data_IF_279422522157
#
_entry.id   IF_279422522157
#
_cell.length_a   1.000
_cell.length_b   1.000
_cell.length_c   1.000
_cell.angle_alpha   90.00
_cell.angle_beta   90.00
_cell.angle_gamma   90.00
#
_symmetry.space_group_name_H-M   'P 1'
#
loop_
_entity.id
_entity.type
_entity.pdbx_description
1 polymer ?
#
# COMPACT_ATOMS: atom_id res chain seq x y z
N UNK A 1 22.47 0.16 0.32
CA UNK A 1 22.18 0.55 1.63
C UNK A 1 21.25 -0.23 2.28
N UNK A 2 21.08 -0.40 3.49
CA UNK A 2 19.78 -1.43 3.70
C UNK A 2 18.87 -0.41 4.81
N UNK A 3 17.52 -0.83 5.81
CA UNK A 3 17.24 -0.18 6.59
C UNK A 3 16.57 -1.48 6.99
N UNK A 4 17.44 -1.64 8.41
CA UNK A 4 17.35 -3.17 9.09
C UNK A 4 16.27 -2.05 10.78
N UNK A 5 15.29 -3.30 10.47
CA UNK A 5 13.95 -2.66 11.56
C UNK A 5 13.97 -3.71 12.62
N UNK A 6 13.75 -3.21 13.84
CA UNK A 6 12.97 -4.35 15.18
C UNK A 6 11.60 -3.64 14.92
N UNK A 7 10.37 -4.46 14.65
CA UNK A 7 9.01 -3.84 14.67
C UNK A 7 8.39 -5.32 15.94
N UNK A 8 7.76 -4.52 16.71
CA UNK A 8 6.90 -4.66 17.79
C UNK A 8 5.95 -5.51 17.16
N UNK A 9 4.64 -6.41 18.21
CA UNK A 9 3.58 -6.89 17.99
C UNK A 9 2.55 -6.19 17.33
N UNK A 10 2.60 -4.91 17.50
CA UNK A 10 1.57 -3.85 17.13
C UNK A 10 1.72 -3.07 16.14
N UNK A 11 2.94 -3.67 15.48
CA UNK A 11 3.83 -3.08 13.84
C UNK A 11 4.58 -2.21 14.00
N UNK A 12 4.52 -0.96 15.59
CA UNK A 12 6.20 -0.44 15.65
C UNK A 12 6.95 -0.90 15.22
N UNK A 13 7.51 0.19 14.69
CA UNK A 13 8.82 0.12 14.28
C UNK A 13 10.16 0.57 15.68
N UNK A 14 10.42 -0.29 16.81
CA UNK A 14 10.88 -0.08 17.83
C UNK A 14 12.67 0.66 18.11
N UNK A 15 13.43 0.04 16.89
CA UNK A 15 14.53 0.21 16.60
C UNK A 15 14.98 0.09 15.45
N UNK A 16 15.92 0.89 14.67
CA UNK A 16 16.21 0.80 13.40
C UNK A 16 17.84 1.23 12.95
N UNK A 17 18.62 0.30 11.98
CA UNK A 17 19.70 1.32 11.35
C UNK A 17 19.64 0.91 10.18
N UNK A 18 20.52 1.96 9.74
CA UNK A 18 20.50 2.12 8.04
C UNK A 18 22.57 2.31 7.37
N UNK A 19 22.66 0.83 7.45
CA UNK A 19 23.95 0.73 7.14
C UNK A 19 24.21 0.61 5.54
N UNK A 20 25.31 1.01 4.86
CA UNK A 20 26.07 0.21 4.23
C UNK A 20 26.08 -1.13 4.26
N UNK A 21 25.52 -1.77 3.67
CA UNK A 21 25.35 -3.25 3.05
C UNK A 21 25.50 -4.05 1.73
N UNK A 22 26.66 -5.03 2.11
CA UNK A 22 26.56 -6.26 1.02
C UNK A 22 25.90 -6.95 1.01
N UNK A 23 25.24 -7.49 0.21
CA UNK A 23 23.94 -8.73 0.10
C UNK A 23 24.54 -9.97 -0.57
N UNK A 24 23.67 -11.13 -0.41
CA UNK A 24 23.56 -12.06 -1.56
C UNK A 24 22.65 -12.58 -1.32
N UNK A 25 21.67 -12.88 -2.42
CA UNK A 25 20.36 -13.15 -2.49
C UNK A 25 20.86 -14.64 -2.94
N UNK A 26 19.96 -15.52 -1.74
CA UNK A 26 19.74 -16.88 -2.07
C UNK A 26 18.89 -17.28 -3.37
N UNK A 27 17.54 -16.89 -3.40
CA UNK A 27 16.83 -16.66 -4.23
C UNK A 27 15.88 -15.75 -4.90
N UNK A 28 15.82 -15.90 -6.35
CA UNK A 28 14.85 -14.67 -6.95
C UNK A 28 13.80 -14.83 -7.31
N UNK A 29 12.54 -14.78 -6.24
CA UNK A 29 11.10 -14.81 -6.04
C UNK A 29 10.41 -14.23 -7.28
N UNK A 30 9.45 -14.42 -8.10
CA UNK A 30 8.49 -13.99 -8.01
C UNK A 30 7.30 -13.13 -7.36
N UNK A 31 6.69 -12.48 -7.90
CA UNK A 31 5.09 -12.74 -7.20
C UNK A 31 4.43 -13.56 -7.19
N UNK A 32 3.86 -14.29 -8.45
CA UNK A 32 2.87 -15.50 -8.81
C UNK A 32 3.92 -16.21 -7.85
N UNK A 33 4.91 -17.19 -7.85
CA UNK A 33 5.05 -18.04 -6.88
C UNK A 33 5.15 -17.47 -5.82
N UNK A 34 5.76 -16.75 -4.99
CA UNK A 34 5.02 -15.79 -3.51
C UNK A 34 3.78 -16.25 -3.01
N UNK A 35 2.49 -15.59 -4.34
CA UNK A 35 1.47 -15.68 -3.91
C UNK A 35 0.73 -17.08 -3.97
N UNK A 36 1.12 -17.85 -4.68
CA UNK A 36 0.86 -19.25 -4.43
C UNK A 36 0.92 -19.93 -3.57
N UNK A 37 2.64 -19.45 -3.21
CA UNK A 37 2.77 -20.44 -1.66
C UNK A 37 1.76 -19.70 -0.47
N UNK A 38 1.51 -18.58 -0.34
CA UNK A 38 0.53 -17.71 0.79
C UNK A 38 -1.02 -18.44 0.23
N UNK A 39 -1.27 -18.93 -0.67
CA UNK A 39 -2.32 -19.04 -1.60
C UNK A 39 -2.99 -21.14 -1.08
N UNK A 40 -1.36 -21.56 -0.50
CA UNK A 40 -0.89 -22.87 -0.08
C UNK A 40 -1.26 -23.83 -1.24
N UNK A 41 -0.48 -23.55 -2.24
CA UNK A 41 -0.27 -24.38 -3.60
C UNK A 41 0.84 -25.28 -3.20
N UNK A 42 0.42 -26.66 -3.31
CA UNK A 42 1.26 -27.78 -2.94
C UNK A 42 2.63 -27.98 -3.58
N UNK A 43 2.05 -27.88 -4.51
CA UNK A 43 3.64 -27.68 -6.05
C UNK A 43 4.72 -26.75 -5.18
N UNK A 44 4.18 -25.38 -5.26
CA UNK A 44 5.00 -24.72 -5.46
C UNK A 44 5.42 -24.47 -3.96
N UNK A 45 5.18 -24.86 -2.94
CA UNK A 45 5.38 -25.07 -1.82
C UNK A 45 6.37 -26.11 -1.25
N UNK A 46 5.85 -27.01 -2.35
CA UNK A 46 7.20 -28.09 -1.70
C UNK A 46 8.78 -27.56 -2.75
N UNK A 47 8.45 -27.06 -3.84
CA UNK A 47 10.27 -26.49 -4.55
C UNK A 47 10.55 -25.08 -4.29
N UNK A 48 9.93 -24.53 -3.06
CA UNK A 48 10.44 -23.42 -2.23
C UNK A 48 10.26 -24.03 -0.41
N UNK A 49 10.47 -25.02 -0.23
CA UNK A 49 10.38 -25.65 1.29
C UNK A 49 11.08 -25.09 2.40
N UNK A 50 12.13 -24.35 1.91
CA UNK A 50 13.00 -23.71 2.47
C UNK A 50 12.32 -22.05 3.25
N UNK A 51 12.04 -21.76 1.96
CA UNK A 51 11.36 -20.07 2.56
C UNK A 51 9.74 -20.32 2.55
N UNK A 52 9.22 -21.34 2.49
CA UNK A 52 7.83 -21.21 3.04
C UNK A 52 7.43 -20.49 4.44
N UNK A 53 8.51 -21.37 5.60
CA UNK A 53 8.25 -20.29 6.93
C UNK A 53 8.27 -18.72 7.03
N UNK A 54 9.29 -18.15 5.99
CA UNK A 54 9.42 -16.92 6.28
C UNK A 54 8.34 -15.84 5.60
N UNK A 55 7.97 -16.67 4.14
CA UNK A 55 6.80 -16.03 3.68
C UNK A 55 5.85 -15.71 4.13
N UNK A 56 5.28 -16.94 5.36
CA UNK A 56 4.48 -16.66 6.44
C UNK A 56 4.45 -15.50 7.31
N UNK A 57 5.32 -15.45 7.88
CA UNK A 57 6.12 -14.65 8.60
C UNK A 57 5.54 -13.31 7.96
N UNK A 58 6.37 -13.20 6.86
CA UNK A 58 6.28 -11.67 6.28
C UNK A 58 4.93 -11.45 5.80
N UNK A 59 4.10 -12.52 5.54
CA UNK A 59 2.43 -11.85 5.08
C UNK A 59 1.97 -11.41 6.95
N UNK A 60 2.19 -11.98 7.72
CA UNK A 60 1.82 -11.82 9.03
C UNK A 60 2.05 -10.32 9.51
N UNK A 61 3.33 -9.94 9.18
CA UNK A 61 3.81 -8.68 9.45
C UNK A 61 2.99 -7.61 8.15
N UNK A 62 2.57 -7.97 7.17
CA UNK A 62 2.23 -7.41 6.23
C UNK A 62 1.22 -6.63 7.00
N UNK A 63 -0.09 -7.81 7.09
CA UNK A 63 -1.51 -7.80 7.61
C UNK A 63 -1.14 -6.66 8.72
N UNK A 64 -0.16 -6.74 10.12
CA UNK A 64 0.22 -6.11 11.10
C UNK A 64 -0.09 -4.54 10.65
N UNK A 65 1.28 -4.27 9.97
CA UNK A 65 1.81 -3.26 9.53
C UNK A 65 0.11 -2.25 8.81
N UNK A 66 -0.30 -3.47 7.34
CA UNK A 66 -1.60 -2.26 6.98
C UNK A 66 -2.62 -2.45 8.09
N UNK A 67 -3.09 -3.16 8.92
CA UNK A 67 -4.22 -2.60 9.87
C UNK A 67 -3.84 -1.40 10.87
N UNK A 68 -2.32 -1.36 11.34
CA UNK A 68 -2.01 -0.34 11.82
C UNK A 68 -2.25 0.99 10.78
N UNK A 69 -2.16 0.98 9.73
CA UNK A 69 -1.80 2.10 8.93
C UNK A 69 -3.65 2.52 8.76
N UNK A 70 -4.01 1.38 8.55
CA UNK A 70 -5.70 1.19 8.38
C UNK A 70 -6.31 2.23 9.57
N UNK A 71 -5.72 1.96 10.68
CA UNK A 71 -6.11 2.39 11.91
C UNK A 71 -5.93 3.74 12.32
N UNK A 72 -4.80 4.52 11.75
CA UNK A 72 -4.70 6.00 11.23
C UNK A 72 -5.30 6.35 10.42
N UNK A 73 -6.07 6.00 9.45
CA UNK A 73 -7.03 6.60 8.07
C UNK A 73 -6.16 6.50 6.93
N UNK A 74 -5.29 5.47 6.95
CA UNK A 74 -4.31 5.13 5.44
C UNK A 74 -5.70 4.64 4.70
N UNK A 75 -5.57 5.40 3.23
CA UNK A 75 -6.54 5.22 2.34
C UNK A 75 -5.94 3.78 1.29
N UNK A 76 -6.77 3.13 0.99
CA UNK A 76 -6.25 1.77 0.24
C UNK A 76 -7.05 1.68 -0.71
N UNK A 77 -6.77 2.82 -2.05
CA UNK A 77 -7.08 2.76 -3.55
C UNK A 77 -7.07 1.51 -3.93
N UNK A 78 -7.74 0.38 -4.51
CA UNK A 78 -7.50 -0.38 -5.38
C UNK A 78 -8.01 0.09 -6.98
N UNK A 79 -7.44 0.72 -7.56
CA UNK A 79 -7.80 0.38 -8.81
C UNK A 79 -6.77 -0.14 -9.80
N UNK A 80 -7.15 -0.86 -10.73
CA UNK A 80 -7.17 -1.58 -11.58
C UNK A 80 -5.94 -0.95 -12.21
N UNK A 81 -4.68 -0.93 -12.22
CA UNK A 81 -3.76 -0.43 -12.92
C UNK A 81 -3.48 -1.08 -14.24
N UNK A 82 -3.04 -0.58 -15.60
CA UNK A 82 -3.28 -1.39 -16.73
C UNK A 82 -2.38 -1.54 -16.81
N UNK A 83 -1.34 -3.01 -17.45
CA UNK A 83 -0.14 -3.50 -18.14
C UNK A 83 -0.51 -3.19 -19.39
N UNK A 84 0.52 -2.55 -19.98
CA UNK A 84 0.88 -2.79 -21.45
C UNK A 84 1.95 -3.49 -22.12
N UNK A 85 1.34 -4.58 -22.54
CA UNK A 85 2.31 -5.50 -23.68
C UNK A 85 2.79 -4.77 -25.35
N UNK A 86 4.02 -4.57 -25.05
CA UNK A 86 4.42 -4.33 -26.64
C UNK A 86 5.45 -5.32 -27.48
N UNK A 87 5.31 -5.18 -28.34
CA UNK A 87 6.20 -5.97 -29.29
C UNK A 87 7.42 -5.47 -29.57
N UNK A 88 8.39 -6.18 -30.17
CA UNK A 88 9.59 -5.48 -30.40
C UNK A 88 10.18 -4.39 -31.01
N UNK A 89 8.56 -3.82 -31.44
CA UNK A 89 9.09 -2.66 -32.33
C UNK A 89 8.26 -1.22 -31.62
N UNK A 90 7.90 -2.05 -30.55
CA UNK A 90 7.13 -0.69 -28.99
C UNK A 90 5.60 -0.68 -29.47
N UNK A 91 5.08 -1.21 -30.47
CA UNK A 91 3.63 -1.48 -30.44
C UNK A 91 3.19 -2.06 -29.33
N UNK A 92 1.88 -1.60 -29.04
CA UNK A 92 0.72 -2.25 -27.85
C UNK A 92 0.14 -3.51 -28.73
N UNK A 93 0.25 -4.70 -28.29
CA UNK A 93 0.08 -6.11 -28.10
C UNK A 93 -1.06 -6.17 -27.47
N UNK A 94 -1.31 -6.05 -26.21
CA UNK A 94 -1.82 -6.18 -24.83
C UNK A 94 -2.06 -5.39 -24.09
N UNK A 95 -3.58 -4.97 -23.70
CA UNK A 95 -3.30 -4.18 -22.61
C UNK A 95 -4.48 -5.05 -21.45
N UNK A 96 -3.94 -5.55 -20.09
CA UNK A 96 -4.67 -6.17 -19.44
C UNK A 96 -5.07 -5.38 -17.87
N UNK A 97 -5.79 -5.73 -16.89
CA UNK A 97 -5.37 -5.04 -15.47
C UNK A 97 -4.28 -6.08 -14.91
N UNK A 98 -3.41 -5.16 -14.70
CA UNK A 98 -2.26 -5.52 -13.49
C UNK A 98 -3.54 -6.43 -11.95
N UNK A 99 -2.90 -7.72 -12.15
CA UNK A 99 -3.94 -8.23 -10.73
C UNK A 99 -2.98 -7.97 -9.44
N UNK A 100 -3.33 -7.17 -8.33
CA UNK A 100 -2.40 -7.03 -7.01
C UNK A 100 -3.15 -8.20 -6.27
N UNK A 101 -1.55 -8.75 -6.02
CA UNK A 101 -1.98 -10.09 -5.02
C UNK A 101 -1.41 -10.07 -3.77
N UNK A 102 -1.32 -11.13 -3.04
CA UNK A 102 -0.55 -11.11 -1.48
C UNK A 102 0.23 -10.30 -1.16
N UNK A 103 1.51 -11.41 -2.63
CA UNK A 103 2.42 -10.93 -2.51
C UNK A 103 3.26 -9.63 -3.13
N UNK A 104 2.49 -8.74 -3.70
CA UNK A 104 2.72 -7.32 -3.81
C UNK A 104 2.03 -6.73 -2.70
N UNK A 105 1.07 -6.84 -2.11
CA UNK A 105 0.63 -6.51 -0.81
C UNK A 105 1.73 -6.47 0.37
N UNK A 106 2.46 -7.27 0.39
CA UNK A 106 3.57 -7.79 1.17
C UNK A 106 4.48 -6.69 1.07
N UNK A 107 5.20 -6.90 -0.32
CA UNK A 107 6.10 -5.53 -0.61
C UNK A 107 5.98 -4.06 -0.41
N UNK A 108 4.48 -3.51 -1.00
CA UNK A 108 4.03 -2.43 -0.10
C UNK A 108 4.30 -1.98 0.79
N UNK A 109 3.75 -2.76 2.05
CA UNK A 109 3.48 -2.64 3.20
C UNK A 109 5.27 -2.85 3.38
N UNK A 110 6.13 -3.29 3.27
CA UNK A 110 7.37 -2.81 4.06
C UNK A 110 8.02 -1.82 3.02
N UNK A 111 7.52 -1.67 1.91
CA UNK A 111 8.16 -0.37 1.18
C UNK A 111 7.83 0.67 2.25
N UNK A 112 6.37 0.62 2.29
CA UNK A 112 6.19 2.32 2.96
C UNK A 112 6.86 2.13 4.64
N UNK A 113 6.21 1.23 5.47
CA UNK A 113 7.15 1.14 6.55
C UNK A 113 8.87 1.73 6.70
N UNK A 114 9.51 1.16 5.47
CA UNK A 114 11.13 1.59 5.17
C UNK A 114 10.93 3.30 4.69
N UNK A 115 10.15 3.81 3.78
CA UNK A 115 10.79 4.83 3.48
C UNK A 115 9.76 5.94 4.83
N UNK A 116 9.09 5.45 5.22
CA UNK A 116 8.36 5.92 6.93
C UNK A 116 9.62 6.46 7.86
N UNK A 117 10.28 4.84 7.91
CA UNK A 117 11.26 5.02 9.58
C UNK A 117 12.63 5.49 8.27
N UNK A 118 13.27 5.68 7.45
CA UNK A 118 14.05 6.24 6.55
C UNK A 118 14.04 7.93 6.49
N UNK A 119 12.33 8.43 6.56
CA UNK A 119 12.07 9.95 6.17
C UNK A 119 12.45 10.91 7.59
N UNK A 120 11.62 9.51 8.96
CA UNK A 120 11.58 9.80 10.49
C UNK A 120 13.14 10.05 11.12
N UNK A 121 13.95 9.06 10.56
CA UNK A 121 15.30 9.48 11.36
C UNK A 121 15.85 10.71 10.31
N UNK A 122 16.01 10.99 9.10
CA UNK A 122 16.38 12.29 8.67
C UNK A 122 16.06 13.37 9.44
N UNK A 123 14.75 13.61 9.52
CA UNK A 123 13.95 14.48 9.76
C UNK A 123 14.71 14.58 11.35
N UNK A 124 14.50 13.67 12.00
CA UNK A 124 15.02 14.15 13.67
C UNK A 124 16.60 14.37 13.88
N UNK A 125 17.23 13.85 12.66
CA UNK A 125 18.72 14.26 12.60
C UNK A 125 18.94 15.36 12.07
N UNK A 126 18.12 16.27 11.21
CA UNK A 126 18.38 17.70 10.82
C UNK A 126 19.18 17.22 9.22
N UNK A 127 19.55 16.26 8.88
CA UNK A 127 19.77 15.83 7.77
C UNK A 127 19.12 16.46 6.20
N UNK A 128 19.60 17.35 5.68
CA UNK A 128 18.91 17.92 4.11
C UNK A 128 18.75 16.30 3.57
N UNK A 129 17.43 16.06 3.03
CA UNK A 129 16.72 15.15 2.69
C UNK A 129 15.69 15.46 1.84
N UNK A 130 15.29 15.04 0.69
CA UNK A 130 14.05 15.06 0.15
C UNK A 130 12.90 13.89 0.04
N UNK A 131 11.81 14.74 0.60
CA UNK A 131 10.89 14.32 1.30
C UNK A 131 9.23 14.23 0.21
N UNK A 132 8.94 13.56 0.17
CA UNK A 132 8.02 13.65 -0.74
C UNK A 132 6.16 13.97 -0.13
N UNK A 133 6.07 14.89 0.42
CA UNK A 133 5.01 15.60 0.98
C UNK A 133 3.30 15.67 -0.15
N UNK A 134 2.25 15.23 0.93
CA UNK A 134 0.67 15.37 0.32
C UNK A 134 0.53 17.20 1.25
N UNK A 135 -0.39 17.87 0.31
CA UNK A 135 -0.88 19.21 0.83
C UNK A 135 -2.14 18.45 1.41
N UNK A 136 -2.70 19.31 2.04
CA UNK A 136 -4.06 19.04 2.57
C UNK A 136 -5.04 19.45 1.40
N UNK A 137 -6.19 18.74 0.81
CA UNK A 137 -7.16 18.80 -0.13
C UNK A 137 -8.03 20.48 -0.22
N UNK A 138 -7.98 21.02 -1.21
CA UNK A 138 -8.00 21.89 -1.96
C UNK A 138 -9.57 21.82 -1.60
N UNK A 139 -10.37 23.09 -0.12
CA UNK A 139 -11.33 23.53 -0.15
C UNK A 139 -13.04 23.17 -1.03
N UNK A 140 -12.35 23.86 -2.14
CA UNK A 140 -13.45 24.14 -3.79
C UNK A 140 -13.58 22.39 -4.47
N UNK A 141 -12.40 21.81 -4.04
CA UNK A 141 -12.54 20.09 -4.45
C UNK A 141 -13.66 19.42 -3.67
N UNK A 142 -13.42 19.57 -2.23
CA UNK A 142 -13.96 19.11 -0.90
C UNK A 142 -15.26 19.15 -1.10
N UNK A 143 -16.19 20.51 -1.23
CA UNK A 143 -17.25 21.51 -1.91
C UNK A 143 -18.28 20.63 -2.70
N UNK A 144 -17.02 20.41 -4.08
CA UNK A 144 -17.41 19.63 -5.22
C UNK A 144 -18.02 18.12 -5.11
N UNK A 145 -17.00 17.39 -4.09
CA UNK A 145 -17.50 15.87 -3.99
C UNK A 145 -18.15 15.88 -2.87
N UNK A 146 -18.63 17.06 -1.81
CA UNK A 146 -19.39 17.16 -0.73
C UNK A 146 -20.69 16.98 -1.95
N UNK A 147 -21.03 18.02 -2.78
CA UNK A 147 -22.15 17.95 -3.41
C UNK A 147 -22.29 17.29 -4.59
N UNK A 148 -21.66 16.43 -5.21
CA UNK A 148 -21.87 15.44 -5.64
C UNK A 148 -22.45 13.85 -5.23
N UNK A 149 -21.80 13.92 -3.42
CA UNK A 149 -22.71 12.81 -2.91
C UNK A 149 -23.96 12.58 -2.32
N UNK A 150 -24.41 14.10 -2.26
CA UNK A 150 -25.73 14.56 -1.95
C UNK A 150 -26.92 13.82 -3.16
N UNK A 151 -26.44 13.58 -4.50
CA UNK A 151 -27.48 12.90 -5.13
C UNK A 151 -27.25 11.80 -4.55
N UNK A 152 -26.40 10.86 -4.03
CA UNK A 152 -27.05 9.65 -3.70
C UNK A 152 -27.04 9.32 -1.87
N UNK A 153 -27.75 10.58 -1.55
CA UNK A 153 -28.29 10.62 -0.31
C UNK A 153 -26.87 10.85 0.77
N UNK A 154 -26.04 10.68 0.29
CA UNK A 154 -24.85 10.61 0.98
C UNK A 154 -23.93 11.74 1.33
N UNK A 155 -24.09 11.99 3.32
CA UNK A 155 -23.67 13.39 3.67
C UNK A 155 -22.62 12.95 4.51
N UNK A 156 -21.52 14.05 4.10
CA UNK A 156 -20.51 14.40 4.67
C UNK A 156 -19.84 15.53 5.31
N UNK A 157 -19.65 15.15 7.01
CA UNK A 157 -19.44 15.83 7.61
C UNK A 157 -18.36 16.47 7.96
N UNK A 158 -17.67 17.14 6.64
CA UNK A 158 -16.21 17.98 6.89
C UNK A 158 -16.26 19.19 7.28
N UNK A 159 -14.99 18.94 8.16
CA UNK A 159 -14.90 21.06 8.60
C UNK A 159 -14.47 21.37 7.31
N UNK A 160 -14.45 22.36 6.94
CA UNK A 160 -13.36 22.93 5.18
C UNK A 160 -12.36 23.01 6.00
N UNK A 161 -11.83 23.47 7.18
CA UNK A 161 -10.09 23.77 7.48
C UNK A 161 -9.14 22.15 7.33
N UNK A 162 -9.79 21.50 8.08
CA UNK A 162 -9.72 20.09 8.26
C UNK A 162 -10.42 19.02 7.51
N UNK A 163 -9.62 18.33 6.61
CA UNK A 163 -10.62 17.02 5.73
C UNK A 163 -9.14 16.00 6.57
N UNK A 164 -9.50 15.60 7.88
CA UNK A 164 -8.91 14.45 8.23
C UNK A 164 -9.04 12.96 7.38
N UNK A 165 -7.99 12.00 7.12
CA UNK A 165 -8.35 11.35 6.13
C UNK A 165 -8.93 10.03 6.53
N UNK A 166 -9.05 10.25 7.56
CA UNK A 166 -10.10 9.28 8.39
C UNK A 166 -11.45 9.15 7.93
N UNK A 167 -12.13 10.80 8.20
CA UNK A 167 -13.25 10.87 7.73
C UNK A 167 -13.61 10.44 5.80
N UNK A 168 -12.81 10.81 5.04
CA UNK A 168 -12.48 9.76 3.40
C UNK A 168 -12.56 8.53 3.73
N UNK A 169 -12.04 7.80 4.82
CA UNK A 169 -11.92 6.03 4.92
C UNK A 169 -13.30 6.07 5.06
N UNK A 170 -13.81 6.73 6.09
CA UNK A 170 -15.55 6.14 6.68
C UNK A 170 -16.25 6.14 5.66
N UNK A 171 -15.92 7.08 4.59
CA UNK A 171 -16.98 7.16 3.40
C UNK A 171 -16.98 5.91 2.78
N UNK A 172 -15.58 5.66 2.00
CA UNK A 172 -15.27 4.65 1.48
C UNK A 172 -15.65 3.31 1.95
N UNK A 173 -15.27 3.33 2.80
CA UNK A 173 -16.17 2.29 4.19
C UNK A 173 -17.37 2.08 3.63
N UNK A 174 -18.31 3.36 3.82
CA UNK A 174 -19.93 3.18 3.36
C UNK A 174 -20.58 2.76 1.96
N UNK A 175 -19.50 3.09 0.81
CA UNK A 175 -19.75 2.51 0.01
C UNK A 175 -19.63 1.59 -0.94
N UNK A 176 -18.60 0.80 -0.28
CA UNK A 176 -17.96 -0.33 -0.55
C UNK A 176 -19.12 -1.77 -1.02
N UNK A 177 -19.36 -1.98 -1.57
CA UNK A 177 -19.95 -3.26 -2.14
C UNK A 177 -20.90 -2.26 -2.90
N UNK A 178 -21.72 -0.85 -2.94
CA UNK A 178 -22.28 -0.46 -3.74
C UNK A 178 -22.15 -0.51 -5.40
N UNK A 179 -23.53 -0.08 -6.06
CA UNK A 179 -23.33 0.27 -7.48
C UNK A 179 -22.03 1.54 -7.63
N UNK A 180 -22.44 2.41 -6.71
CA UNK A 180 -21.52 3.72 -7.05
C UNK A 180 -20.28 4.14 -6.45
N UNK A 181 -19.75 3.10 -5.70
CA UNK A 181 -18.22 3.04 -5.39
C UNK A 181 -17.54 3.06 -6.48
N UNK A 182 -17.13 2.34 -7.36
CA UNK A 182 -16.44 2.88 -8.26
C UNK A 182 -16.76 4.04 -8.89
N UNK A 183 -17.61 4.90 -9.02
CA UNK A 183 -17.69 6.19 -9.42
C UNK A 183 -17.13 6.81 -8.19
N UNK A 184 -17.83 6.83 -7.21
CA UNK A 184 -17.36 7.67 -5.78
C UNK A 184 -15.98 7.45 -5.54
N UNK A 185 -15.21 6.62 -5.86
CA UNK A 185 -13.61 6.06 -5.40
C UNK A 185 -13.01 6.79 -6.30
N UNK A 186 -13.38 6.93 -7.33
CA UNK A 186 -12.61 7.62 -8.38
C UNK A 186 -12.40 9.15 -8.30
N UNK A 187 -13.42 9.75 -7.60
CA UNK A 187 -13.52 11.21 -7.20
C UNK A 187 -13.53 11.67 -5.85
N UNK A 188 -12.70 10.74 -5.06
CA UNK A 188 -12.14 11.14 -3.77
C UNK A 188 -11.01 10.73 -3.73
#
# INVERSE_FOLDING_TARGET
LSCLMRIDRNGKVVDHEIPETLIKVDERMTYTDVAAIIDHDAETRRKYESFVPMFELMKELSDILRERRHARGSIDFDFPESKIILDEKGHTVEVFPQVRNAATKIIEDFMLCANETVAEDFYWREIPFLYRTHDIPDGEKIDKLQSFLQNFGIYLKINREELHPMEVQKLLTKIEGTPEEPLISRLT
#
